data_IF_170136589226
#
_entry.id   IF_170136589226
#
_cell.length_a   1.000
_cell.length_b   1.000
_cell.length_c   1.000
_cell.angle_alpha   90.00
_cell.angle_beta   90.00
_cell.angle_gamma   90.00
#
_symmetry.space_group_name_H-M   'P 1'
#
loop_
_entity.id
_entity.type
_entity.pdbx_description
1 polymer ?
#
# COMPACT_ATOMS: atom_id res chain seq x y z
N UNK A 1 -2.61 8.03 10.79
CA UNK A 1 -2.36 7.23 10.11
C UNK A 1 -3.86 6.62 8.88
N UNK A 2 -3.40 6.84 7.82
CA UNK A 2 -4.62 6.04 7.28
C UNK A 2 -5.16 4.97 7.11
N UNK A 3 -3.91 3.60 7.22
CA UNK A 3 -4.16 2.62 7.61
C UNK A 3 -3.66 1.81 8.33
N UNK A 4 -3.93 2.01 9.88
CA UNK A 4 -3.47 1.52 10.72
C UNK A 4 -3.75 -0.40 10.39
N UNK A 5 -2.79 -1.35 11.40
CA UNK A 5 -2.89 -2.82 10.86
C UNK A 5 -3.31 -3.18 12.47
N UNK A 6 -3.84 -4.07 12.33
CA UNK A 6 -4.06 -5.36 13.39
C UNK A 6 -3.69 -6.76 13.49
N UNK A 7 -3.07 -6.84 14.23
CA UNK A 7 -2.09 -8.08 14.26
C UNK A 7 -3.46 -9.15 15.14
N UNK A 8 -3.95 -9.69 13.84
CA UNK A 8 -5.07 -10.97 14.72
C UNK A 8 -4.53 -11.94 16.14
N UNK A 9 -3.43 -12.03 15.67
CA UNK A 9 -2.61 -13.02 16.64
C UNK A 9 -1.88 -12.24 17.74
N UNK A 10 -1.52 -11.45 17.79
CA UNK A 10 -1.07 -10.70 19.32
C UNK A 10 -2.29 -9.29 19.64
N UNK A 11 -3.19 -9.48 18.88
CA UNK A 11 -4.15 -7.97 19.43
C UNK A 11 -3.29 -6.69 19.28
N UNK A 12 -2.18 -6.76 18.77
CA UNK A 12 -1.75 -5.49 17.99
C UNK A 12 -2.00 -4.76 17.29
N UNK A 13 -2.18 -3.12 17.91
CA UNK A 13 -2.18 -2.30 16.50
C UNK A 13 -1.19 -1.80 16.49
N UNK A 14 -0.69 -1.83 15.13
CA UNK A 14 0.38 -1.13 14.20
C UNK A 14 0.09 -0.06 13.67
N UNK A 15 0.72 0.98 13.80
CA UNK A 15 0.67 2.56 13.07
C UNK A 15 1.63 3.16 12.67
N UNK A 16 1.64 4.01 12.04
CA UNK A 16 2.09 4.98 11.10
C UNK A 16 2.06 6.36 11.36
N UNK A 17 2.50 7.70 11.61
CA UNK A 17 2.34 8.61 11.12
C UNK A 17 3.12 9.51 10.57
N UNK A 18 2.90 10.69 9.53
CA UNK A 18 4.21 11.23 8.82
C UNK A 18 3.66 13.12 9.16
N UNK A 19 4.87 13.99 8.50
CA UNK A 19 4.90 15.11 9.08
C UNK A 19 5.59 15.88 8.01
N UNK A 20 5.18 16.89 8.08
CA UNK A 20 5.94 18.30 6.92
C UNK A 20 7.61 18.60 7.51
N UNK A 21 7.10 17.98 8.97
CA UNK A 21 8.32 18.61 9.58
C UNK A 21 9.01 17.56 10.36
N UNK A 22 10.80 17.35 10.41
CA UNK A 22 11.25 16.54 11.56
C UNK A 22 10.79 16.24 12.57
N UNK A 23 10.88 14.27 13.30
CA UNK A 23 11.18 13.54 12.08
C UNK A 23 9.91 13.47 11.62
N UNK A 24 10.20 13.10 10.21
CA UNK A 24 8.83 13.14 9.31
C UNK A 24 8.27 11.67 9.25
N UNK A 25 8.57 10.72 9.58
CA UNK A 25 8.03 9.54 9.40
C UNK A 25 8.16 8.68 10.87
N UNK A 26 7.36 8.53 12.04
CA UNK A 26 7.19 7.95 12.80
C UNK A 26 6.40 6.70 12.74
N UNK A 27 6.95 4.93 13.66
CA UNK A 27 6.10 3.87 13.91
C UNK A 27 5.56 3.75 15.14
N UNK A 28 4.27 3.29 15.26
CA UNK A 28 4.20 2.68 16.74
C UNK A 28 3.46 1.49 16.93
N UNK A 29 3.71 0.84 17.93
CA UNK A 29 2.63 -0.32 17.91
C UNK A 29 1.70 -0.30 19.53
N UNK A 30 0.92 0.00 19.66
CA UNK A 30 -0.27 -0.25 20.67
C UNK A 30 -0.62 -1.38 20.75
N UNK A 31 -0.32 -2.20 22.20
CA UNK A 31 -0.16 -3.43 22.76
C UNK A 31 -2.37 -3.80 23.16
N UNK A 32 -2.50 -5.05 23.04
CA UNK A 32 -3.87 -5.68 23.79
C UNK A 32 -4.65 -5.08 24.90
N UNK A 33 -3.52 -4.26 25.96
CA UNK A 33 -3.92 -3.62 27.15
C UNK A 33 -3.88 -2.02 26.69
N UNK A 34 -4.25 -1.99 25.23
CA UNK A 34 -3.94 -0.22 25.10
C UNK A 34 -3.30 0.47 25.19
N UNK A 35 -1.84 0.04 25.66
CA UNK A 35 -0.89 0.65 26.03
C UNK A 35 -0.19 1.02 24.52
N UNK A 36 0.69 2.80 24.87
CA UNK A 36 1.75 2.28 24.04
C UNK A 36 3.01 1.98 24.09
N UNK A 37 3.52 0.17 23.35
CA UNK A 37 4.20 -0.30 23.70
C UNK A 37 5.85 0.06 22.76
N UNK A 38 5.47 0.67 21.75
CA UNK A 38 6.17 1.12 21.07
C UNK A 38 6.67 2.34 20.15
N UNK A 39 7.40 3.05 19.95
CA UNK A 39 7.42 4.05 19.39
C UNK A 39 8.36 4.88 18.74
N UNK A 40 8.88 4.56 17.47
CA UNK A 40 10.24 5.34 16.96
C UNK A 40 9.98 6.39 15.85
N UNK A 41 11.52 7.20 15.58
CA UNK A 41 11.12 7.77 13.83
C UNK A 41 11.66 6.64 13.11
N UNK A 42 11.72 6.75 11.89
CA UNK A 42 12.30 6.05 10.84
C UNK A 42 12.80 7.14 10.03
N UNK A 43 14.12 7.23 9.70
CA UNK A 43 14.29 8.20 8.98
C UNK A 43 14.35 8.14 7.71
N UNK A 44 14.11 9.13 7.12
CA UNK A 44 13.38 10.04 6.24
C UNK A 44 14.44 11.24 5.50
N UNK A 45 14.79 11.64 4.05
CA UNK A 45 15.68 12.83 4.03
C UNK A 45 14.54 13.69 3.98
N UNK A 46 13.39 13.93 4.17
CA UNK A 46 12.83 14.90 3.97
C UNK A 46 10.81 14.43 4.07
N UNK A 47 9.66 15.41 4.19
CA UNK A 47 8.67 14.99 3.57
C UNK A 47 8.43 13.84 3.07
N UNK A 48 7.26 13.06 3.07
CA UNK A 48 7.02 12.24 2.47
C UNK A 48 5.31 12.08 2.58
N UNK A 49 4.77 11.42 1.54
CA UNK A 49 3.34 10.51 1.56
C UNK A 49 2.88 9.54 1.67
N UNK A 50 3.26 8.71 2.82
CA UNK A 50 3.28 7.56 2.86
C UNK A 50 1.74 7.57 3.12
N UNK A 51 0.82 6.03 2.86
CA UNK A 51 -0.58 6.33 2.54
C UNK A 51 -1.33 5.25 3.47
N UNK A 52 -0.30 4.14 2.93
CA UNK A 52 0.05 2.85 3.88
C UNK A 52 0.82 1.73 4.18
N UNK A 53 1.07 1.09 4.90
CA UNK A 53 2.20 -0.12 5.82
C UNK A 53 1.78 -1.18 5.67
N UNK A 54 2.45 -1.94 5.95
CA UNK A 54 2.15 -3.59 5.98
C UNK A 54 3.05 -4.44 6.97
N UNK A 55 2.99 -5.55 7.55
CA UNK A 55 3.41 -5.68 8.76
C UNK A 55 3.93 -7.66 8.26
N UNK A 56 4.25 -7.76 9.18
CA UNK A 56 4.81 -9.66 9.29
C UNK A 56 4.62 -10.03 10.68
N UNK A 57 4.82 -11.01 11.60
CA UNK A 57 4.97 -11.28 12.60
C UNK A 57 6.05 -11.12 13.12
N UNK A 58 7.17 -10.68 12.13
CA UNK A 58 8.60 -10.02 13.16
C UNK A 58 9.33 -8.29 12.43
N UNK A 59 8.48 -7.98 11.48
CA UNK A 59 8.77 -7.33 10.59
C UNK A 59 7.58 -5.88 10.62
N UNK A 60 8.07 -4.72 10.27
CA UNK A 60 7.08 -3.83 9.73
C UNK A 60 7.70 -3.08 8.37
N UNK A 61 6.55 -3.43 7.69
CA UNK A 61 7.02 -2.53 6.29
C UNK A 61 6.96 -1.26 6.15
N UNK A 62 7.17 -0.02 6.18
CA UNK A 62 7.12 1.52 5.57
C UNK A 62 8.02 1.95 4.27
N UNK A 63 7.61 2.66 4.03
CA UNK A 63 7.66 3.01 2.22
C UNK A 63 8.28 5.00 2.42
N UNK A 64 9.11 4.97 1.34
CA UNK A 64 9.31 6.15 0.81
C UNK A 64 9.29 6.34 -0.56
N UNK A 65 8.42 6.71 -1.10
CA UNK A 65 7.99 6.78 -2.46
C UNK A 65 8.73 8.01 -3.05
N UNK A 66 8.98 8.13 -4.40
CA UNK A 66 9.39 8.87 -5.29
C UNK A 66 8.55 10.15 -5.53
N UNK A 67 7.21 10.53 -5.08
CA UNK A 67 5.96 11.36 -5.20
C UNK A 67 6.04 11.83 -3.92
N UNK A 68 6.58 13.25 -3.24
CA UNK A 68 6.79 14.02 -2.56
C UNK A 68 6.60 15.60 -2.59
N UNK A 69 6.21 16.25 -1.69
CA UNK A 69 5.91 17.80 -1.66
C UNK A 69 7.76 18.83 -2.53
N UNK A 70 7.90 19.28 -3.19
CA UNK A 70 8.80 20.18 -3.49
C UNK A 70 9.45 21.01 -2.01
N UNK A 71 10.50 20.59 -1.91
CA UNK A 71 10.99 21.78 -0.33
C UNK A 71 10.87 23.01 -0.64
N UNK A 72 11.43 23.71 -2.15
CA UNK A 72 11.08 25.06 -1.95
C UNK A 72 9.70 25.72 -1.91
N UNK A 73 8.86 24.85 -3.30
CA UNK A 73 7.16 24.92 -2.77
C UNK A 73 6.44 24.78 -1.51
N UNK A 74 7.04 24.40 -1.19
CA UNK A 74 6.27 23.71 0.17
C UNK A 74 7.15 24.69 1.20
N UNK A 75 7.73 25.26 1.29
CA UNK A 75 8.38 26.73 2.16
C UNK A 75 7.52 28.06 1.86
N UNK A 76 7.14 28.04 0.61
CA UNK A 76 6.17 29.01 -0.10
C UNK A 76 4.72 28.57 0.27
N UNK A 77 4.28 28.10 1.16
CA UNK A 77 3.10 27.15 1.26
C UNK A 77 2.59 26.51 0.16
N UNK A 78 3.08 26.41 -0.83
CA UNK A 78 2.18 25.22 -2.35
C UNK A 78 2.68 24.31 -1.45
N UNK A 79 1.54 23.43 -2.07
CA UNK A 79 1.38 22.14 -1.68
C UNK A 79 1.35 21.40 -2.56
N UNK A 80 2.19 21.26 -3.28
CA UNK A 80 1.97 20.29 -4.70
C UNK A 80 2.70 19.36 -4.59
N UNK A 81 2.39 17.95 -4.37
CA UNK A 81 3.49 17.02 -4.70
C UNK A 81 3.92 16.69 -6.46
N UNK A 82 5.47 16.33 -6.79
CA UNK A 82 5.73 16.14 -7.79
C UNK A 82 6.38 14.50 -7.97
N UNK A 83 6.10 13.48 -9.03
CA UNK A 83 6.57 12.16 -8.89
C UNK A 83 8.25 12.45 -10.09
N UNK A 84 9.19 11.87 -8.88
CA UNK A 84 10.61 12.17 -9.35
C UNK A 84 10.72 10.66 -9.90
N UNK A 85 10.92 10.37 -11.34
CA UNK A 85 10.91 9.16 -11.94
C UNK A 85 12.19 8.60 -11.69
N UNK A 86 13.32 9.44 -11.93
CA UNK A 86 14.72 9.21 -11.39
C UNK A 86 15.46 8.62 -10.51
N UNK A 87 14.33 8.35 -9.26
CA UNK A 87 14.53 8.37 -7.78
C UNK A 87 14.12 6.45 -7.61
N UNK A 88 14.65 5.76 -7.36
CA UNK A 88 14.14 4.43 -6.41
C UNK A 88 12.70 4.72 -5.65
N UNK A 89 11.62 3.99 -5.51
CA UNK A 89 11.00 3.44 -4.07
C UNK A 89 12.26 3.26 -3.36
N UNK A 90 11.80 3.06 -2.64
CA UNK A 90 12.61 2.61 -1.02
C UNK A 90 11.34 1.98 -0.21
N UNK A 91 11.60 0.76 0.50
CA UNK A 91 10.74 0.15 1.59
C UNK A 91 11.82 0.20 2.55
N UNK A 92 11.26 0.62 3.81
CA UNK A 92 12.29 0.27 4.83
C UNK A 92 11.52 -0.96 5.61
N UNK A 93 12.16 -1.87 5.79
CA UNK A 93 12.05 -3.12 6.72
C UNK A 93 12.46 -2.94 8.06
N UNK A 94 11.90 -2.99 8.72
CA UNK A 94 12.08 -2.72 10.36
C UNK A 94 11.75 -3.97 10.94
N UNK A 95 12.39 -4.23 12.46
CA UNK A 95 11.81 -5.04 13.35
C UNK A 95 10.95 -4.41 13.93
N UNK A 96 9.37 -4.92 14.30
CA UNK A 96 8.34 -4.90 15.20
C UNK A 96 8.76 -3.52 16.59
N UNK A 97 9.86 -4.09 17.15
CA UNK A 97 10.32 -3.31 18.14
C UNK A 97 12.00 -2.72 17.79
N UNK A 98 12.06 -2.47 16.42
CA UNK A 98 13.57 -2.01 16.55
C UNK A 98 13.24 -0.33 16.34
N UNK A 99 14.22 -0.22 16.39
CA UNK A 99 15.14 1.65 16.49
C UNK A 99 15.22 1.96 15.06
N UNK A 100 15.60 3.26 15.20
CA UNK A 100 15.99 3.89 13.82
C UNK A 100 17.05 3.29 13.31
N UNK A 101 18.04 2.43 13.99
CA UNK A 101 19.23 1.90 13.68
C UNK A 101 18.99 0.55 13.00
N UNK A 102 18.27 0.11 13.06
CA UNK A 102 17.45 -1.32 12.75
C UNK A 102 16.94 -1.28 10.81
N UNK A 103 16.56 0.02 11.20
CA UNK A 103 16.18 0.41 9.32
C UNK A 103 16.89 -0.42 8.59
N UNK A 104 16.24 -1.35 7.33
CA UNK A 104 16.77 -2.22 6.00
C UNK A 104 15.87 -1.27 5.03
N UNK A 105 16.84 -0.52 4.42
CA UNK A 105 16.03 -0.27 3.04
C UNK A 105 16.38 -0.87 1.78
N UNK A 106 15.57 -1.17 1.11
CA UNK A 106 15.44 -1.89 -0.21
C UNK A 106 14.72 -0.90 -1.14
N UNK A 107 15.13 -1.09 -2.43
CA UNK A 107 15.36 0.04 -3.13
C UNK A 107 14.53 -0.94 -4.14
N UNK A 108 13.68 -0.28 -5.27
CA UNK A 108 12.39 -1.05 -6.34
C UNK A 108 12.48 0.21 -7.45
N UNK A 109 11.86 -0.44 -8.31
CA UNK A 109 11.40 1.25 -9.70
C UNK A 109 10.37 1.58 -9.06
N UNK A 110 10.43 2.90 -9.54
CA UNK A 110 10.00 4.05 -9.27
C UNK A 110 8.66 3.45 -9.01
N UNK A 111 7.63 4.26 -7.69
CA UNK A 111 6.35 4.03 -7.89
C UNK A 111 5.79 4.56 -7.37
N UNK A 112 4.39 4.92 -6.72
CA UNK A 112 3.92 5.32 -5.64
C UNK A 112 2.70 3.71 -5.68
N UNK A 113 2.21 3.77 -4.01
CA UNK A 113 1.48 3.01 -3.67
C UNK A 113 0.69 3.29 -3.11
N UNK A 114 -0.66 3.41 -3.31
CA UNK A 114 -1.54 3.46 -2.59
C UNK A 114 -2.20 2.62 -1.57
N UNK A 115 -2.18 1.53 -1.59
CA UNK A 115 -2.91 0.41 -0.90
C UNK A 115 -1.34 -0.74 -0.85
N UNK A 116 -1.26 -1.48 0.08
CA UNK A 116 -0.78 -2.71 0.42
C UNK A 116 -1.48 -3.99 0.34
N UNK A 117 -1.43 -4.81 0.22
CA UNK A 117 -2.75 -6.30 0.44
C UNK A 117 -1.93 -6.81 1.69
N UNK A 118 -1.13 -7.30 1.50
CA UNK A 118 -0.48 -7.84 2.59
C UNK A 118 1.46 -8.29 2.28
N UNK A 119 1.74 -8.51 3.88
CA UNK A 119 3.05 -9.00 3.94
C UNK A 119 3.50 -10.40 4.38
N UNK A 120 4.36 -10.98 4.26
CA UNK A 120 4.65 -12.47 5.09
C UNK A 120 6.11 -13.05 4.40
N UNK A 121 6.38 -13.50 5.90
CA UNK A 121 8.18 -14.01 5.70
C UNK A 121 8.00 -15.38 5.02
N UNK A 122 9.10 -15.37 4.01
CA UNK A 122 9.24 -16.39 3.28
C UNK A 122 10.98 -17.11 3.59
N UNK A 123 11.33 -17.60 4.46
CA UNK A 123 12.49 -17.44 4.60
C UNK A 123 13.13 -16.45 5.11
N UNK A 124 14.45 -16.54 4.21
CA UNK A 124 15.14 -15.01 4.56
C UNK A 124 14.99 -14.18 3.87
N UNK A 125 13.58 -14.22 3.24
CA UNK A 125 12.92 -12.95 2.41
C UNK A 125 11.89 -12.59 2.97
N UNK A 126 11.51 -11.31 2.93
CA UNK A 126 10.31 -10.59 3.49
C UNK A 126 9.29 -10.44 1.46
N UNK A 127 8.33 -10.65 1.44
CA UNK A 127 7.51 -10.85 0.31
C UNK A 127 6.36 -9.84 0.99
N UNK A 128 6.01 -8.99 -0.43
CA UNK A 128 5.22 -7.58 -0.10
C UNK A 128 4.11 -7.79 -1.21
N UNK A 129 2.61 -7.54 -0.89
CA UNK A 129 2.00 -7.62 -2.25
C UNK A 129 0.94 -5.99 -2.02
N UNK A 130 1.62 -5.44 -3.12
CA UNK A 130 0.23 -4.01 -2.97
C UNK A 130 0.16 -3.59 -4.80
N UNK A 131 -0.01 -2.49 -4.59
CA UNK A 131 -1.06 -1.83 -6.19
C UNK A 131 0.81 -0.70 -6.94
N UNK A 132 1.18 -1.31 -7.77
CA UNK A 132 2.16 -0.44 -8.46
C UNK A 132 1.15 0.50 -9.73
N UNK A 133 1.43 1.60 -9.12
CA UNK A 133 0.78 2.64 -10.19
C UNK A 133 2.31 2.99 -11.00
N UNK A 134 2.28 2.93 -12.15
CA UNK A 134 3.39 3.52 -13.06
C UNK A 134 3.55 4.57 -13.44
N UNK A 135 2.63 5.52 -13.18
CA UNK A 135 2.59 7.10 -13.83
C UNK A 135 1.77 8.27 -12.65
N UNK A 136 1.86 7.37 -11.45
CA UNK A 136 1.46 8.80 -10.53
C UNK A 136 0.96 10.16 -10.46
N UNK A 137 1.85 10.72 -11.79
CA UNK A 137 1.62 12.13 -11.43
C UNK A 137 2.44 12.03 -12.80
N UNK A 138 1.37 12.73 -14.10
CA UNK A 138 1.99 13.25 -15.47
C UNK A 138 2.89 14.41 -15.48
N UNK A 139 3.84 14.28 -16.58
CA UNK A 139 4.64 15.52 -16.40
C UNK A 139 3.76 16.80 -16.95
N UNK A 140 2.83 16.29 -17.71
CA UNK A 140 2.03 17.58 -18.66
C UNK A 140 1.52 18.40 -17.69
N UNK A 141 0.77 17.92 -16.79
CA UNK A 141 0.27 18.61 -15.74
C UNK A 141 -0.01 20.38 -15.28
N UNK A 142 1.04 20.76 -16.00
CA UNK A 142 0.94 22.39 -15.82
C UNK A 142 0.51 22.98 -16.96
N UNK A 143 -0.05 22.02 -18.02
CA UNK A 143 -0.97 23.29 -19.09
C UNK A 143 -2.47 22.47 -18.45
N UNK A 144 -3.56 23.99 -18.83
CA UNK A 144 -4.54 24.14 -19.14
C UNK A 144 -5.06 25.24 -17.96
N UNK A 145 -6.25 25.18 -17.37
CA UNK A 145 -6.34 26.64 -16.75
C UNK A 145 -6.50 26.38 -15.14
N UNK A 146 -6.42 26.98 -14.30
CA UNK A 146 -6.55 27.20 -13.05
C UNK A 146 -7.02 25.65 -12.35
N UNK A 147 -8.16 25.21 -12.53
CA UNK A 147 -9.07 23.99 -12.17
C UNK A 147 -8.09 22.88 -12.68
N UNK A 148 -7.89 22.84 -13.90
CA UNK A 148 -7.41 21.70 -14.73
C UNK A 148 -5.58 21.72 -13.97
N UNK A 149 -5.45 22.74 -13.42
CA UNK A 149 -3.59 22.73 -12.97
C UNK A 149 -4.14 22.21 -11.13
N UNK A 150 -5.46 22.62 -10.75
CA UNK A 150 -5.31 22.42 -9.49
C UNK A 150 -5.97 20.91 -8.77
N UNK A 151 -6.17 20.23 -10.40
CA UNK A 151 -7.01 18.53 -10.21
C UNK A 151 -5.69 17.70 -11.01
N UNK A 152 -4.59 18.76 -11.39
CA UNK A 152 -3.80 17.29 -12.23
C UNK A 152 -3.44 15.78 -11.56
N UNK A 153 -2.95 16.43 -9.98
CA UNK A 153 -3.06 14.82 -9.39
C UNK A 153 -3.68 13.94 -9.62
N UNK A 154 -5.24 14.51 -9.83
CA UNK A 154 -6.08 13.11 -10.13
C UNK A 154 -6.21 13.06 -11.71
N UNK A 155 -5.01 12.75 -12.33
CA UNK A 155 -4.99 12.40 -13.59
C UNK A 155 -5.49 11.05 -13.89
N UNK A 156 -7.25 10.81 -13.92
CA UNK A 156 -7.26 9.47 -13.84
C UNK A 156 -7.38 9.02 -14.90
N UNK A 157 -7.25 9.31 -16.36
CA UNK A 157 -7.08 8.71 -17.24
C UNK A 157 -5.61 8.08 -17.51
N UNK A 158 -4.94 8.05 -16.67
CA UNK A 158 -3.52 7.42 -16.19
C UNK A 158 -3.36 6.96 -14.90
N UNK A 159 -4.45 6.54 -13.83
CA UNK A 159 -4.69 5.48 -13.34
C UNK A 159 -4.49 4.22 -13.61
N UNK A 160 -3.71 3.72 -13.16
CA UNK A 160 -3.03 1.93 -13.77
C UNK A 160 -2.29 1.61 -13.01
N UNK A 161 -2.88 1.26 -12.52
CA UNK A 161 -2.74 0.43 -10.79
C UNK A 161 -2.60 -1.14 -10.78
N UNK A 162 -2.14 -2.04 -10.30
CA UNK A 162 -1.59 -3.16 -10.48
C UNK A 162 -1.26 -4.14 -9.60
N UNK A 163 -1.58 -5.08 -9.44
CA UNK A 163 -1.47 -6.25 -8.33
C UNK A 163 0.07 -6.84 -8.69
N UNK A 164 0.95 -6.16 -8.12
CA UNK A 164 2.75 -6.42 -7.86
C UNK A 164 3.21 -6.99 -6.23
N UNK A 165 4.11 -7.66 -6.49
CA UNK A 165 4.92 -8.50 -5.67
C UNK A 165 6.66 -7.47 -5.39
N UNK A 166 6.84 -7.42 -4.59
CA UNK A 166 8.13 -7.10 -3.77
C UNK A 166 8.72 -8.42 -3.33
N UNK A 167 9.87 -8.85 -3.47
CA UNK A 167 10.53 -9.51 -2.48
C UNK A 167 11.86 -9.01 -1.99
N UNK A 168 12.46 -8.73 -0.65
CA UNK A 168 13.25 -8.13 -0.01
C UNK A 168 14.11 -9.67 0.62
N UNK A 169 15.25 -9.81 -0.18
CA UNK A 169 16.30 -10.87 0.24
C UNK A 169 16.80 -10.06 1.70
N UNK A 170 16.85 -10.60 2.86
CA UNK A 170 16.71 -9.98 4.15
C UNK A 170 19.06 -10.51 3.86
N UNK A 171 19.39 -11.23 3.89
CA UNK A 171 20.87 -11.83 3.81
C UNK A 171 21.42 -11.12 2.88
N UNK A 172 21.42 -10.36 2.02
CA UNK A 172 21.39 -10.60 0.85
C UNK A 172 21.41 -8.53 0.66
N UNK A 173 20.15 -8.17 0.87
CA UNK A 173 19.76 -6.88 0.70
C UNK A 173 19.30 -6.78 -0.76
N UNK A 174 18.92 -7.46 -1.36
CA UNK A 174 18.47 -7.47 -2.98
C UNK A 174 16.56 -7.42 -3.40
N UNK A 175 16.42 -6.84 -3.79
CA UNK A 175 15.28 -6.58 -3.87
C UNK A 175 14.98 -7.15 -5.40
N UNK A 176 13.89 -8.30 -5.54
CA UNK A 176 12.86 -8.47 -6.79
C UNK A 176 11.26 -8.29 -6.84
N UNK A 177 11.34 -8.12 -8.00
CA UNK A 177 9.58 -7.74 -8.28
C UNK A 177 9.34 -8.11 -9.47
N UNK A 178 8.07 -8.56 -9.37
CA UNK A 178 7.04 -8.87 -10.18
C UNK A 178 5.69 -8.68 -10.44
N UNK A 179 5.29 -8.80 -11.63
CA UNK A 179 3.61 -7.98 -11.95
C UNK A 179 2.86 -9.06 -11.95
N UNK A 180 1.62 -9.40 -10.71
CA UNK A 180 0.81 -10.80 -10.82
C UNK A 180 -0.05 -10.56 -11.50
N UNK A 181 -0.54 -9.32 -12.04
CA UNK A 181 -1.61 -9.33 -13.03
C UNK A 181 -1.80 -8.22 -13.76
N UNK A 182 -2.45 -8.48 -14.79
CA UNK A 182 -2.70 -7.22 -16.00
C UNK A 182 -3.72 -6.28 -15.60
N UNK A 183 -4.70 -6.80 -14.65
CA UNK A 183 -5.95 -6.02 -14.27
C UNK A 183 -6.04 -4.86 -13.59
N UNK A 184 -6.41 -3.63 -14.10
CA UNK A 184 -6.59 -2.60 -13.56
C UNK A 184 -7.26 -2.81 -12.24
N UNK A 185 -6.44 -2.87 -10.83
CA UNK A 185 -7.01 -3.57 -9.83
C UNK A 185 -6.56 -2.00 -8.60
N UNK A 186 -7.75 -2.27 -7.74
CA UNK A 186 -6.85 -1.50 -6.61
C UNK A 186 -7.56 -1.60 -4.62
N UNK A 187 -7.34 -1.05 -4.21
CA UNK A 187 -8.70 -1.46 -2.63
C UNK A 187 -8.84 -2.98 -2.41
N UNK A 188 -7.00 -3.21 -2.63
CA UNK A 188 -6.79 -4.63 -2.11
C UNK A 188 -6.99 -5.15 -0.59
N UNK A 189 -8.04 -6.43 -0.57
CA UNK A 189 -8.32 -6.69 0.62
C UNK A 189 -8.40 -8.39 0.78
N UNK A 190 -7.87 -9.05 2.02
CA UNK A 190 -7.31 -10.51 2.38
C UNK A 190 -8.99 -10.36 3.12
N UNK A 191 -8.59 -12.03 3.46
CA UNK A 191 -9.04 -12.61 4.44
C UNK A 191 -8.40 -12.25 5.63
N UNK A 192 -8.45 -11.48 6.88
CA UNK A 192 -7.71 -11.09 7.69
C UNK A 192 -6.99 -12.11 8.42
N UNK A 193 -7.97 -12.90 8.69
CA UNK A 193 -7.02 -14.18 9.28
C UNK A 193 -5.71 -14.34 9.06
N UNK A 194 -5.54 -14.29 8.04
CA UNK A 194 -4.37 -14.05 7.18
C UNK A 194 -3.63 -13.27 6.88
N UNK A 195 -3.83 -12.03 7.80
CA UNK A 195 -2.32 -10.91 8.10
C UNK A 195 -1.61 -11.23 8.66
N UNK A 196 -0.46 -10.70 7.96
CA UNK A 196 1.01 -11.03 8.19
C UNK A 196 1.71 -12.11 8.05
N UNK A 197 0.82 -12.94 7.05
CA UNK A 197 0.86 -14.95 7.11
C UNK A 197 0.82 -14.74 4.91
N UNK A 198 1.63 -16.14 4.88
CA UNK A 198 1.64 -16.31 3.65
C UNK A 198 -0.36 -16.79 3.31
N UNK A 199 -0.95 -16.36 2.08
CA UNK A 199 -2.28 -16.19 1.47
C UNK A 199 -2.37 -16.27 -0.01
N UNK A 200 -2.88 -17.12 0.02
CA UNK A 200 -3.65 -16.83 -1.97
C UNK A 200 -4.45 -16.46 -2.38
N UNK A 201 -5.44 -15.72 -1.60
CA UNK A 201 -6.98 -15.01 -2.18
C UNK A 201 -6.64 -13.71 -1.94
N UNK A 202 -6.60 -12.46 -3.27
CA UNK A 202 -6.82 -11.07 -3.52
C UNK A 202 -8.28 -10.78 -3.65
N UNK A 203 -8.74 -9.88 -3.04
CA UNK A 203 -10.04 -9.43 -3.16
C UNK A 203 -10.08 -7.58 -3.63
N UNK A 204 -10.07 -7.42 -4.72
CA UNK A 204 -9.86 -6.14 -5.38
C UNK A 204 -10.79 -4.97 -5.69
N UNK A 205 -10.92 -3.78 -5.91
CA UNK A 205 -11.92 -3.07 -6.35
C UNK A 205 -11.72 -2.97 -8.19
N UNK A 206 -12.39 -3.23 -9.24
CA UNK A 206 -11.67 -3.25 -10.70
C UNK A 206 -12.59 -2.26 -11.27
N UNK A 207 -11.60 -1.30 -11.75
CA UNK A 207 -12.87 -0.21 -12.66
C UNK A 207 -12.11 -0.30 -14.46
N UNK A 208 -12.40 1.08 -14.97
CA UNK A 208 -12.16 0.88 -16.16
C UNK A 208 -10.76 1.59 -16.03
N UNK A 209 -9.65 1.45 -16.88
CA UNK A 209 -8.22 2.34 -16.95
C UNK A 209 -8.79 4.00 -16.44
N UNK A 210 -8.24 4.66 -16.46
CA UNK A 210 -8.27 5.92 -16.05
C UNK A 210 -9.78 6.59 -15.21
N UNK A 211 -10.14 6.09 -14.56
CA UNK A 211 -11.30 6.17 -13.58
C UNK A 211 -10.84 6.03 -12.21
N UNK A 212 -11.20 6.69 -11.55
CA UNK A 212 -10.91 6.32 -10.18
C UNK A 212 -13.05 5.87 -9.41
N UNK A 213 -13.71 5.24 -10.59
CA UNK A 213 -14.52 4.39 -10.21
C UNK A 213 -14.82 3.36 -10.65
N UNK A 214 -15.06 2.20 -9.46
CA UNK A 214 -15.33 0.56 -9.55
C UNK A 214 -16.54 0.04 -9.87
N UNK A 215 -16.53 -0.60 -10.95
CA UNK A 215 -17.64 -1.01 -11.64
C UNK A 215 -17.81 -2.62 -11.02
N UNK A 216 -16.79 -2.89 -10.61
CA UNK A 216 -16.66 -4.34 -10.39
C UNK A 216 -15.97 -5.00 -9.31
N UNK A 217 -15.74 -6.38 -8.30
CA UNK A 217 -14.88 -6.53 -7.24
C UNK A 217 -14.33 -8.03 -8.58
N UNK A 218 -12.91 -8.06 -7.92
CA UNK A 218 -12.18 -9.04 -8.47
C UNK A 218 -11.61 -9.68 -7.50
N UNK A 219 -11.50 -11.23 -7.35
CA UNK A 219 -10.72 -12.24 -6.29
C UNK A 219 -9.29 -12.85 -7.67
N UNK A 220 -8.50 -12.71 -7.20
CA UNK A 220 -7.05 -13.17 -7.56
C UNK A 220 -6.55 -14.01 -6.83
N UNK A 221 -6.67 -15.50 -7.33
CA UNK A 221 -6.18 -16.22 -7.26
C UNK A 221 -4.82 -16.74 -7.31
N UNK A 222 -3.23 -16.34 -6.34
CA UNK A 222 -2.55 -15.74 -6.41
C UNK A 222 -1.56 -17.30 -6.82
N UNK A 223 -2.21 -18.18 -6.35
CA UNK A 223 -1.29 -19.23 -6.84
C UNK A 223 -1.73 -20.13 -8.27
N UNK A 224 -2.70 -19.63 -8.67
CA UNK A 224 -2.96 -19.98 -10.46
C UNK A 224 -2.78 -18.72 -11.35
N UNK A 225 -2.90 -17.57 -10.87
CA UNK A 225 -3.17 -16.41 -11.61
C UNK A 225 -4.21 -16.78 -12.00
N UNK A 226 -5.30 -17.07 -11.95
CA UNK A 226 -6.53 -16.94 -12.43
C UNK A 226 -7.58 -15.16 -11.37
N UNK A 227 -8.18 -15.37 -12.45
CA UNK A 227 -9.03 -14.02 -11.63
C UNK A 227 -10.50 -14.56 -11.87
N UNK A 228 -11.70 -13.97 -11.30
CA UNK A 228 -12.92 -14.30 -11.15
C UNK A 228 -13.85 -12.19 -10.72
N UNK A 229 -14.60 -12.35 -11.87
CA UNK A 229 -14.84 -10.76 -11.96
C UNK A 229 -16.09 -11.15 -11.69
N UNK A 230 -16.64 -10.66 -10.45
CA UNK A 230 -17.83 -9.89 -10.28
C UNK A 230 -18.38 -8.22 -10.18
N UNK A 231 -19.33 -8.36 -11.47
CA UNK A 231 -19.87 -6.70 -11.86
C UNK A 231 -21.21 -5.90 -11.28
N UNK A 232 -21.12 -4.92 -10.99
CA UNK A 232 -22.22 -4.48 -9.87
C UNK A 232 -23.55 -4.84 -10.80
N UNK A 233 -23.14 -4.12 -12.08
CA UNK A 233 -24.09 -3.66 -12.87
C UNK A 233 -23.89 -2.48 -13.72
N UNK A 234 -24.48 -1.90 -14.48
CA UNK A 234 -24.73 -0.80 -15.19
C UNK A 234 -25.17 0.52 -14.37
N UNK A 235 -23.94 1.49 -14.42
CA UNK A 235 -24.43 2.91 -13.23
C UNK A 235 -24.04 2.55 -11.86
N UNK A 236 -23.68 1.26 -11.75
CA UNK A 236 -23.18 1.08 -10.12
C UNK A 236 -21.87 1.07 -9.96
N UNK A 237 -21.59 1.38 -9.18
CA UNK A 237 -19.97 1.71 -8.52
C UNK A 237 -19.98 1.39 -6.99
N UNK A 238 -18.86 0.45 -6.41
CA UNK A 238 -18.58 0.27 -5.31
C UNK A 238 -17.41 1.06 -4.70
N UNK A 239 -17.34 0.70 -3.44
CA UNK A 239 -16.19 1.19 -2.80
C UNK A 239 -15.11 0.56 -2.37
N UNK A 240 -14.51 0.43 -1.25
CA UNK A 240 -13.61 0.00 -0.86
C UNK A 240 -14.55 -1.51 -0.20
N UNK A 241 -13.72 -2.57 -0.28
CA UNK A 241 -14.44 -3.43 -0.01
C UNK A 241 -13.81 -4.72 1.66
N UNK A 242 -14.81 -4.98 2.52
CA UNK A 242 -14.29 -5.79 3.47
C UNK A 242 -14.76 -7.14 3.07
N UNK A 243 -13.79 -8.35 4.09
CA UNK A 243 -13.95 -9.48 3.59
C UNK A 243 -14.17 -10.22 5.46
N UNK A 244 -15.05 -10.60 5.84
CA UNK A 244 -15.81 -11.24 7.01
C UNK A 244 -15.53 -12.84 6.69
N UNK A 245 -14.66 -13.93 7.22
CA UNK A 245 -14.37 -15.36 7.22
C UNK A 245 -15.49 -15.56 7.59
N UNK A 246 -16.50 -16.28 7.68
CA UNK A 246 -17.47 -17.22 7.81
C UNK A 246 -17.41 -17.90 9.13
N UNK A 247 -18.25 -17.92 10.34
CA UNK A 247 -17.89 -18.27 11.47
C UNK A 247 -17.80 -19.95 11.57
N UNK A 248 -16.60 -20.70 11.93
CA UNK A 248 -16.14 -21.76 12.06
C UNK A 248 -15.58 -22.09 10.45
N UNK A 249 -15.70 -21.42 9.55
CA UNK A 249 -14.82 -21.88 8.78
C UNK A 249 -13.25 -22.09 8.59
N UNK A 250 -12.72 -23.10 7.48
CA UNK A 250 -11.39 -23.17 7.40
C UNK A 250 -10.75 -22.89 6.47
N UNK A 251 -11.65 -22.74 5.04
CA UNK A 251 -11.21 -22.30 4.06
C UNK A 251 -10.36 -20.78 4.07
N UNK A 252 -9.76 -19.99 3.00
CA UNK A 252 -9.17 -18.68 3.39
C UNK A 252 -10.57 -18.09 2.50
N UNK A 253 -10.70 -18.60 1.73
CA UNK A 253 -11.73 -17.97 0.56
C UNK A 253 -13.35 -17.90 0.76
N UNK A 254 -13.25 -18.44 2.19
CA UNK A 254 -14.67 -19.17 2.67
C UNK A 254 -15.64 -18.10 3.70
N UNK A 255 -16.18 -16.99 3.69
CA UNK A 255 -16.79 -15.57 3.97
C UNK A 255 -16.99 -14.72 2.70
N UNK A 256 -17.62 -13.90 3.59
CA UNK A 256 -18.46 -13.08 2.79
C UNK A 256 -18.06 -11.83 2.57
N UNK A 257 -17.74 -10.98 1.37
CA UNK A 257 -17.37 -9.62 0.72
C UNK A 257 -18.71 -8.81 0.96
N UNK A 258 -17.84 -7.55 1.58
CA UNK A 258 -19.12 -6.56 2.01
C UNK A 258 -18.43 -5.46 1.44
N UNK A 259 -19.35 -4.81 0.29
CA UNK A 259 -19.08 -3.22 -0.48
C UNK A 259 -20.34 -2.30 -0.25
N UNK A 260 -20.35 -1.54 -0.50
CA UNK A 260 -21.11 -0.73 -0.80
C UNK A 260 -21.35 0.31 -2.05
N UNK A 261 -21.98 0.45 -1.99
CA UNK A 261 -22.20 0.55 -4.08
C UNK A 261 -23.42 1.80 -3.70
#
# INVERSE_FOLDING_TARGET
>A
SAHPKVDAATGELLFFNYSKQAPYLGYGVVDSDDNLAHYTAVPLPGPRLPHDMAFTPNYVILNDFPLFWDPALLAADIHLPGFHRDMPSRFAVVPRRGGPEDVRWFEADPTFVLHFTNAYEDGDEIVLDGFFEEDPAPVDSLTGDKWQKAFRFLALDRLQTRLHRWRFDLVTGATREERLTDSVTEFGMINPTYAGSGYRYVYAASGKPGWFLFDALVRHDLETGSEERFAYGEGVFGSETAMAPRTGSTGEDDGYLITLT
#
